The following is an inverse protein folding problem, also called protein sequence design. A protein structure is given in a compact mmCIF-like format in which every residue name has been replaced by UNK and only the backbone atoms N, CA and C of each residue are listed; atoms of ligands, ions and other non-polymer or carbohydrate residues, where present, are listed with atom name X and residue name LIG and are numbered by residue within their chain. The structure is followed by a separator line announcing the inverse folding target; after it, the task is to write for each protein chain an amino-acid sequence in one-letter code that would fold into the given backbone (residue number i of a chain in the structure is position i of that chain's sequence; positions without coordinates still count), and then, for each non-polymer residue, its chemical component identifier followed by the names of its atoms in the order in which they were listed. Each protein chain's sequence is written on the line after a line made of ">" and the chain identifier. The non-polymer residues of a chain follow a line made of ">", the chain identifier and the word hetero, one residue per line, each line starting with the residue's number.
data_IF_992608560100
#
_entry.id   IF_992608560100
#
_cell.length_a   1.000
_cell.length_b   1.000
_cell.length_c   1.000
_cell.angle_alpha   90.00
_cell.angle_beta   90.00
_cell.angle_gamma   90.00
#
_symmetry.space_group_name_H-M   'P 1'
#
loop_
_entity.id
_entity.type
_entity.pdbx_description
1 polymer ?
#
# COMPACT_ATOMS: atom_id res chain seq x y z
N UNK A 1 1.22 7.27 -7.35
CA UNK A 1 1.14 6.36 -6.09
C UNK A 1 2.38 6.47 -6.17
N UNK A 2 3.17 5.56 -6.88
CA UNK A 2 4.68 5.00 -6.86
C UNK A 2 5.11 6.33 -6.64
N UNK A 3 5.58 6.99 -7.61
CA UNK A 3 5.93 8.46 -7.63
C UNK A 3 5.79 9.26 -6.40
N UNK A 4 4.63 9.71 -6.08
CA UNK A 4 4.47 10.54 -4.59
C UNK A 4 4.91 9.44 -3.39
N UNK A 5 5.13 8.01 -3.02
CA UNK A 5 5.41 6.96 -2.33
C UNK A 5 6.91 7.32 -2.05
N UNK A 6 7.57 7.60 -3.59
CA UNK A 6 8.93 7.58 -3.65
C UNK A 6 9.18 9.16 -3.04
N UNK A 7 8.33 10.02 -3.54
CA UNK A 7 8.46 11.40 -2.88
C UNK A 7 8.07 11.60 -1.64
N UNK A 8 7.71 10.94 -0.95
CA UNK A 8 6.80 10.75 0.26
C UNK A 8 7.93 9.78 1.17
N UNK A 9 8.56 9.50 0.89
CA UNK A 9 10.03 8.39 1.25
C UNK A 9 11.14 9.28 1.70
N UNK A 10 11.12 11.01 1.07
CA UNK A 10 12.58 11.47 1.27
C UNK A 10 12.23 12.26 2.56
N UNK A 11 11.42 12.04 3.52
CA UNK A 11 11.32 13.34 4.51
C UNK A 11 10.96 12.71 6.00
N UNK A 12 12.42 12.25 6.42
CA UNK A 12 12.96 12.22 7.74
C UNK A 12 11.52 12.39 8.97
N UNK A 13 11.46 11.09 10.24
CA UNK A 13 10.46 10.98 11.14
C UNK A 13 10.78 10.23 12.01
N UNK A 14 10.33 10.73 13.08
CA UNK A 14 10.80 9.20 14.04
C UNK A 14 9.48 8.86 15.02
N UNK A 15 9.54 8.21 16.22
CA UNK A 15 8.75 6.83 16.46
C UNK A 15 7.95 6.91 18.32
N UNK A 16 7.08 5.79 18.23
CA UNK A 16 6.99 5.38 19.71
C UNK A 16 5.92 4.06 18.92
N UNK A 17 5.63 3.50 19.96
CA UNK A 17 5.07 2.05 19.55
C UNK A 17 4.24 1.81 20.95
N UNK A 18 2.69 1.34 20.29
CA UNK A 18 1.46 0.88 20.97
C UNK A 18 0.60 0.30 20.93
N UNK A 19 0.46 -0.51 21.97
CA UNK A 19 0.00 -2.34 22.43
C UNK A 19 -1.28 -2.18 22.14
N UNK A 20 -2.54 -3.19 21.69
CA UNK A 20 -4.00 -2.76 21.45
C UNK A 20 -5.07 -2.88 22.28
N UNK A 21 -6.23 -2.10 21.74
CA UNK A 21 -7.22 -2.89 23.18
C UNK A 21 -7.98 -3.60 21.97
N UNK A 22 -8.62 -4.33 22.53
CA UNK A 22 -9.59 -5.59 21.79
C UNK A 22 -10.98 -4.94 21.36
N UNK A 23 -11.91 -4.99 20.25
CA UNK A 23 -13.18 -5.94 20.51
C UNK A 23 -13.52 -6.94 19.80
N UNK A 24 -14.28 -7.60 19.85
CA UNK A 24 -14.83 -9.02 20.40
C UNK A 24 -15.42 -9.38 18.54
N UNK A 25 -15.19 -10.96 18.34
CA UNK A 25 -15.36 -10.95 17.09
C UNK A 25 -16.84 -11.42 16.78
N UNK A 26 -17.08 -11.13 15.44
CA UNK A 26 -18.40 -10.96 14.18
C UNK A 26 -17.78 -11.66 13.46
N UNK A 27 -18.71 -12.76 13.04
CA UNK A 27 -17.95 -14.22 11.83
C UNK A 27 -18.62 -13.19 10.71
N UNK A 28 -17.81 -13.28 9.41
CA UNK A 28 -17.98 -12.98 7.93
C UNK A 28 -17.06 -14.18 7.66
N UNK A 29 -17.33 -14.60 6.44
CA UNK A 29 -16.33 -15.86 5.87
C UNK A 29 -15.04 -15.15 5.48
N UNK A 30 -13.74 -15.52 6.05
CA UNK A 30 -12.68 -14.93 5.59
C UNK A 30 -12.33 -14.52 4.29
N UNK A 31 -11.78 -13.66 3.23
CA UNK A 31 -11.69 -13.46 2.47
C UNK A 31 -10.30 -14.07 2.35
N UNK A 32 -9.38 -14.51 1.70
CA UNK A 32 -8.01 -15.42 1.74
C UNK A 32 -7.11 -14.60 2.32
N UNK A 33 -7.31 -13.15 2.63
CA UNK A 33 -6.68 -12.08 2.89
C UNK A 33 -7.03 -11.85 4.02
N UNK A 34 -7.49 -11.58 4.76
CA UNK A 34 -7.56 -11.60 6.02
C UNK A 34 -7.37 -12.38 7.38
N UNK A 35 -6.79 -11.80 8.01
CA UNK A 35 -6.10 -12.61 9.08
C UNK A 35 -6.36 -12.11 10.64
N UNK A 36 -6.89 -12.97 11.43
CA UNK A 36 -7.36 -12.24 12.93
C UNK A 36 -5.85 -11.95 13.46
N UNK A 37 -5.04 -11.81 13.38
CA UNK A 37 -3.58 -11.38 13.94
C UNK A 37 -2.91 -10.32 13.22
N UNK A 38 -2.42 -9.24 13.91
CA UNK A 38 -1.60 -8.39 13.25
C UNK A 38 -0.47 -8.87 12.55
N UNK A 39 -0.54 -8.49 10.97
CA UNK A 39 0.80 -8.65 10.30
C UNK A 39 1.71 -7.56 10.51
N UNK A 40 3.30 -7.57 9.73
CA UNK A 40 4.24 -6.72 9.43
C UNK A 40 5.05 -6.83 8.03
N UNK A 41 5.17 -6.22 7.42
CA UNK A 41 5.87 -6.42 5.85
C UNK A 41 6.86 -5.14 6.14
N UNK A 42 7.71 -5.28 5.36
CA UNK A 42 8.91 -4.77 5.24
C UNK A 42 8.91 -4.32 3.41
N UNK A 43 8.59 -3.09 3.05
CA UNK A 43 8.64 -2.51 1.74
C UNK A 43 10.40 -2.40 1.49
N UNK A 44 10.86 -2.62 0.52
CA UNK A 44 12.16 -2.31 -0.13
C UNK A 44 12.00 -2.23 -1.78
N UNK A 45 11.97 -0.55 -1.64
CA UNK A 45 12.42 0.28 -2.71
C UNK A 45 13.98 -0.22 -4.11
N UNK A 46 13.31 -0.56 -5.26
CA UNK A 46 14.20 -0.85 -6.13
C UNK A 46 15.21 0.18 -6.20
N UNK A 47 16.18 0.28 -6.60
CA UNK A 47 17.33 1.27 -6.64
C UNK A 47 16.99 1.69 -8.30
N UNK A 48 17.03 3.52 -8.55
CA UNK A 48 16.64 3.96 -9.53
C UNK A 48 17.54 3.89 -10.79
N UNK A 49 18.70 3.47 -10.27
CA UNK A 49 20.31 2.97 -10.69
C UNK A 49 19.80 2.17 -12.22
N UNK A 50 18.86 1.29 -12.36
CA UNK A 50 18.61 0.54 -13.49
C UNK A 50 17.34 0.71 -14.31
N UNK A 51 16.57 2.13 -13.90
CA UNK A 51 15.41 2.70 -14.36
C UNK A 51 14.27 1.73 -14.01
N UNK A 52 14.07 0.38 -13.13
CA UNK A 52 13.44 -0.56 -12.52
C UNK A 52 12.40 0.85 -11.40
N UNK A 53 11.38 1.30 -11.73
CA UNK A 53 10.69 1.81 -10.76
C UNK A 53 9.43 0.83 -10.32
N UNK A 54 10.24 0.12 -8.80
CA UNK A 54 8.63 -1.23 -8.27
C UNK A 54 9.81 -0.98 -7.25
N UNK A 55 8.97 -1.85 -6.23
CA UNK A 55 9.24 -2.77 -4.71
C UNK A 55 9.04 -3.77 -4.15
N UNK A 56 10.04 -4.52 -3.45
CA UNK A 56 9.24 -5.79 -3.12
C UNK A 56 8.96 -6.01 -1.95
N UNK A 57 8.02 -6.63 -1.18
CA UNK A 57 7.24 -6.76 0.06
C UNK A 57 7.61 -8.08 0.80
N UNK A 58 8.11 -7.49 1.72
CA UNK A 58 8.14 -9.22 2.67
C UNK A 58 7.81 -9.08 3.74
N UNK A 59 7.55 -10.31 4.31
CA UNK A 59 6.65 -10.62 5.34
C UNK A 59 7.63 -10.69 6.86
N UNK A 60 7.67 -10.93 7.84
CA UNK A 60 8.13 -10.46 9.25
C UNK A 60 8.98 -11.82 9.26
N UNK A 61 8.98 -12.80 8.24
CA UNK A 61 10.33 -14.12 8.60
C UNK A 61 11.04 -13.96 7.35
N UNK A 62 11.19 -12.45 6.29
CA UNK A 62 12.22 -12.65 5.75
C UNK A 62 12.13 -12.83 4.14
N UNK A 63 10.64 -13.36 3.97
CA UNK A 63 9.97 -13.93 2.56
C UNK A 63 9.45 -13.15 1.87
N UNK A 64 10.00 -13.06 0.39
CA UNK A 64 9.50 -12.12 -0.52
C UNK A 64 7.92 -12.95 -0.70
N UNK A 65 6.91 -11.28 -0.46
CA UNK A 65 5.41 -12.04 -0.24
C UNK A 65 4.67 -11.49 -1.57
N UNK A 66 5.13 -10.18 -1.93
CA UNK A 66 4.69 -9.66 -3.30
C UNK A 66 5.80 -8.63 -3.90
N UNK A 67 5.58 -8.72 -5.40
CA UNK A 67 6.52 -7.66 -6.18
C UNK A 67 5.89 -6.97 -6.58
N UNK A 68 6.35 -5.62 -6.78
CA UNK A 68 5.47 -3.95 -7.65
C UNK A 68 6.46 -4.40 -8.58
N UNK A 69 5.79 -3.71 -9.67
CA UNK A 69 6.44 -3.29 -10.87
C UNK A 69 5.95 -2.33 -11.56
N UNK A 70 6.37 -1.84 -12.69
CA UNK A 70 6.00 -1.25 -14.33
C UNK A 70 6.41 -1.65 -14.82
N UNK A 71 6.37 -2.65 -15.58
CA UNK A 71 6.17 -3.69 -16.82
C UNK A 71 5.61 -2.97 -18.29
N UNK A 72 5.81 -1.98 -18.21
CA UNK A 72 5.18 -1.33 -19.65
C UNK A 72 5.87 0.29 -19.79
N UNK A 73 7.03 0.59 -21.04
CA UNK A 73 7.57 1.58 -21.21
C UNK A 73 6.72 2.78 -22.23
N UNK A 74 5.91 2.57 -22.41
CA UNK A 74 5.11 3.42 -23.52
C UNK A 74 4.12 4.14 -22.48
N UNK A 75 4.34 4.30 -21.33
CA UNK A 75 3.09 5.87 -20.65
C UNK A 75 3.85 5.82 -19.34
N UNK A 76 4.42 4.35 -18.59
CA UNK A 76 4.47 4.62 -17.13
C UNK A 76 3.21 4.84 -16.28
N UNK A 77 2.08 4.39 -16.83
CA UNK A 77 0.83 5.09 -15.89
C UNK A 77 0.55 3.92 -15.43
N UNK A 78 1.02 2.48 -15.69
CA UNK A 78 0.09 1.23 -15.27
C UNK A 78 1.29 0.50 -14.16
N UNK A 79 1.36 0.57 -12.70
CA UNK A 79 2.09 -0.74 -11.69
C UNK A 79 1.03 -1.31 -11.74
N UNK A 80 1.94 -2.86 -11.15
CA UNK A 80 1.28 -3.99 -10.79
C UNK A 80 1.66 -4.81 -9.51
N UNK A 81 0.67 -5.28 -9.12
CA UNK A 81 1.29 -6.23 -7.89
C UNK A 81 1.26 -7.71 -8.18
N UNK A 82 1.88 -8.16 -7.93
CA UNK A 82 2.33 -9.60 -8.58
C UNK A 82 2.57 -10.42 -7.15
N UNK A 83 2.29 -11.83 -7.43
CA UNK A 83 2.91 -12.50 -6.50
C UNK A 83 4.67 -13.05 -6.46
N UNK A 84 4.69 -13.84 -5.77
CA UNK A 84 5.93 -13.96 -6.18
C UNK A 84 6.17 -15.29 -7.40
N UNK A 85 5.24 -15.81 -8.44
CA UNK A 85 5.39 -16.56 -9.31
C UNK A 85 5.43 -15.67 -11.03
N UNK A 86 5.29 -14.19 -10.38
CA UNK A 86 4.89 -13.00 -11.12
C UNK A 86 3.57 -13.11 -11.90
N UNK A 87 2.34 -13.91 -10.92
CA UNK A 87 1.10 -13.60 -11.15
C UNK A 87 0.35 -12.20 -11.29
N UNK A 88 0.03 -11.79 -12.04
CA UNK A 88 -0.66 -10.06 -11.78
C UNK A 88 -1.48 -10.63 -10.84
N UNK A 89 -2.11 -9.91 -9.57
CA UNK A 89 -2.91 -9.73 -8.84
C UNK A 89 -3.75 -8.69 -8.83
N UNK A 90 -2.88 -7.00 -8.67
CA UNK A 90 -3.84 -6.38 -8.99
C UNK A 90 -2.74 -5.38 -9.61
N UNK A 91 -3.84 -4.18 -10.63
CA UNK A 91 -2.98 -3.57 -11.69
C UNK A 91 -3.65 -1.83 -11.18
N UNK A 92 -2.56 -0.66 -11.08
CA UNK A 92 -3.01 0.45 -10.69
C UNK A 92 -2.33 1.17 -12.27
N UNK A 93 -3.64 1.65 -12.71
CA UNK A 93 -3.87 2.75 -13.49
C UNK A 93 -3.87 3.86 -13.03
N UNK A 94 -2.85 4.92 -13.67
CA UNK A 94 -3.07 6.66 -13.16
C UNK A 94 -3.61 7.21 -14.65
N UNK A 95 -4.92 7.95 -14.03
CA UNK A 95 -5.87 8.65 -15.30
C UNK A 95 -4.98 10.00 -15.46
N UNK A 96 -4.54 10.29 -16.80
CA UNK A 96 -3.89 11.37 -17.19
C UNK A 96 -4.42 12.55 -17.14
N UNK A 97 -6.53 12.87 -17.24
CA UNK A 97 -6.58 14.45 -17.16
C UNK A 97 -7.43 14.43 -15.81
N UNK A 98 -6.90 14.39 -15.15
CA UNK A 98 -7.23 14.37 -13.38
C UNK A 98 -6.43 15.26 -12.80
N UNK A 99 -6.97 16.62 -12.38
CA UNK A 99 -6.21 17.93 -11.86
C UNK A 99 -5.68 17.39 -10.75
N UNK A 100 -6.15 16.48 -10.07
CA UNK A 100 -5.60 15.53 -8.79
C UNK A 100 -5.38 14.34 -9.20
N UNK A 101 -4.24 13.93 -8.41
CA UNK A 101 -3.92 12.51 -8.65
C UNK A 101 -4.70 11.54 -8.60
N UNK A 102 -5.14 10.62 -9.85
CA UNK A 102 -6.34 9.57 -9.66
C UNK A 102 -5.83 8.62 -9.96
N UNK A 103 -6.11 6.93 -9.61
CA UNK A 103 -5.60 5.87 -9.56
C UNK A 103 -7.39 5.13 -9.91
N UNK A 104 -7.24 3.75 -10.65
CA UNK A 104 -8.19 3.20 -10.80
C UNK A 104 -7.11 1.54 -10.61
N UNK A 105 -7.67 0.92 -9.70
CA UNK A 105 -7.03 -0.43 -9.42
C UNK A 105 -8.11 -1.41 -9.91
N UNK A 106 -7.60 -2.52 -10.75
CA UNK A 106 -8.29 -3.26 -11.31
C UNK A 106 -7.63 -4.43 -10.50
N UNK A 107 -8.77 -5.35 -10.13
CA UNK A 107 -8.27 -6.86 -9.63
C UNK A 107 -8.49 -7.85 -10.95
N UNK A 108 -7.27 -9.06 -10.96
CA UNK A 108 -6.90 -9.79 -12.03
C UNK A 108 -7.86 -11.17 -11.28
N UNK A 109 -8.70 -11.53 -12.34
CA UNK A 109 -9.45 -12.91 -12.35
C UNK A 109 -8.60 -13.65 -13.04
N UNK A 110 -8.49 -15.39 -12.72
CA UNK A 110 -8.09 -15.68 -13.39
C UNK A 110 -8.96 -16.56 -14.79
N UNK A 111 -10.40 -16.52 -13.99
CA UNK A 111 -11.56 -16.72 -14.99
C UNK A 111 -11.94 -15.78 -16.11
N UNK A 112 -11.21 -14.70 -16.21
CA UNK A 112 -11.86 -14.06 -16.84
C UNK A 112 -10.98 -13.53 -17.87
N UNK A 113 -10.37 -13.23 -18.85
CA UNK A 113 -9.70 -12.15 -19.97
C UNK A 113 -9.93 -10.76 -19.52
N UNK A 114 -10.73 -10.40 -18.35
CA UNK A 114 -11.03 -9.26 -18.10
C UNK A 114 -10.58 -8.30 -17.04
N UNK A 115 -10.06 -7.08 -16.49
CA UNK A 115 -9.43 -6.40 -15.11
C UNK A 115 -10.48 -5.98 -14.43
N UNK A 116 -11.34 -6.35 -13.82
CA UNK A 116 -12.44 -5.85 -12.75
C UNK A 116 -12.24 -4.31 -11.65
N UNK A 117 -12.29 -3.44 -12.23
CA UNK A 117 -12.42 -2.38 -11.65
C UNK A 117 -12.94 -2.65 -9.93
N UNK A 118 -11.37 -2.43 -8.71
CA UNK A 118 -12.40 -3.19 -7.33
C UNK A 118 -11.95 -1.91 -6.61
N UNK A 119 -11.20 -0.91 -6.94
CA UNK A 119 -10.86 0.15 -6.14
C UNK A 119 -10.65 1.55 -7.13
N UNK A 120 -10.21 2.63 -6.80
CA UNK A 120 -10.18 4.01 -6.71
C UNK A 120 -9.62 4.51 -5.63
N UNK A 121 -8.28 5.08 -6.43
CA UNK A 121 -7.46 6.11 -5.08
C UNK A 121 -8.08 7.61 -5.74
N UNK A 122 -8.20 8.72 -5.15
CA UNK A 122 -8.05 10.17 -5.12
C UNK A 122 -7.10 10.99 -4.17
N UNK A 123 -6.27 11.84 -4.64
CA UNK A 123 -5.25 12.54 -4.33
C UNK A 123 -6.09 13.87 -3.82
N UNK A 124 -6.10 14.48 -3.17
CA UNK A 124 -6.85 16.10 -2.41
C UNK A 124 -5.58 16.23 -1.62
N UNK A 125 -6.15 16.69 -0.52
CA UNK A 125 -5.44 17.32 0.68
C UNK A 125 -5.00 15.85 1.40
N UNK A 126 -5.78 14.96 1.37
CA UNK A 126 -5.30 13.04 2.05
C UNK A 126 -5.60 12.49 0.86
N UNK A 127 -5.16 11.48 0.76
CA UNK A 127 -5.38 10.11 -0.37
C UNK A 127 -6.49 9.37 0.24
N UNK A 128 -7.69 9.62 -0.46
CA UNK A 128 -8.91 8.79 -0.50
C UNK A 128 -9.12 7.19 -1.14
N UNK A 129 -9.41 6.25 -0.50
CA UNK A 129 -9.28 4.88 -1.40
C UNK A 129 -10.53 4.51 -1.44
N UNK A 130 -11.96 4.25 -2.47
CA UNK A 130 -12.81 3.96 -2.08
C UNK A 130 -12.71 2.82 -2.89
N UNK A 131 -13.29 1.52 -2.14
CA UNK A 131 -13.73 0.29 -2.66
C UNK A 131 -15.12 0.03 -3.78
N UNK A 132 -15.39 -1.18 -4.82
CA UNK A 132 -16.61 -1.32 -5.10
C UNK A 132 -17.67 -1.78 -4.35
N UNK A 133 -17.20 -2.22 -3.17
CA UNK A 133 -18.37 -2.81 -2.36
C UNK A 133 -18.90 -1.65 -1.41
N UNK A 134 -18.19 -0.31 -1.31
CA UNK A 134 -18.77 1.18 -0.83
C UNK A 134 -17.97 1.11 0.05
N UNK A 135 -17.16 0.41 1.10
CA UNK A 135 -16.12 0.69 1.54
C UNK A 135 -14.81 2.06 1.38
N UNK A 136 -14.59 2.75 2.42
CA UNK A 136 -14.10 3.70 2.18
C UNK A 136 -12.86 4.05 2.86
N UNK A 137 -11.76 4.28 2.45
CA UNK A 137 -10.32 4.27 3.28
C UNK A 137 -10.11 5.87 3.25
N UNK A 138 -9.38 6.23 4.40
CA UNK A 138 -8.42 7.60 4.03
C UNK A 138 -6.80 6.92 4.58
N UNK A 139 -5.24 6.99 3.58
CA UNK A 139 -4.44 7.52 3.95
C UNK A 139 -4.06 8.90 4.53
N UNK A 140 -3.53 8.76 5.83
CA UNK A 140 -3.51 10.37 6.82
C UNK A 140 -2.18 10.45 7.23
N UNK A 141 -1.57 11.25 7.17
CA UNK A 141 -0.39 11.20 7.16
C UNK A 141 -0.15 12.23 8.86
N UNK A 142 0.82 10.47 9.67
CA UNK A 142 0.80 11.07 11.06
C UNK A 142 1.41 12.06 11.89
N UNK A 143 0.84 13.04 12.66
CA UNK A 143 1.57 13.94 13.40
C UNK A 143 2.65 14.21 14.06
N UNK A 144 4.12 14.74 13.72
CA UNK A 144 5.38 14.41 14.09
C UNK A 144 5.70 13.14 13.71
N UNK A 145 5.28 12.31 12.72
CA UNK A 145 5.87 11.26 12.98
C UNK A 145 5.77 10.67 11.22
N UNK A 146 6.62 9.58 10.79
CA UNK A 146 7.15 9.42 9.28
C UNK A 146 6.20 7.90 9.13
N UNK A 147 5.18 8.41 9.50
CA UNK A 147 3.95 7.01 9.25
C UNK A 147 2.97 7.54 8.90
N UNK A 148 2.33 7.18 7.81
CA UNK A 148 0.84 7.27 7.13
C UNK A 148 -0.16 5.98 7.93
N UNK A 149 -1.35 6.19 8.41
CA UNK A 149 -2.21 5.50 8.81
C UNK A 149 -3.11 5.23 8.11
N UNK A 150 -3.27 3.95 7.75
CA UNK A 150 -4.76 4.14 6.91
C UNK A 150 -6.19 3.31 7.78
N UNK A 151 -7.28 4.16 7.94
CA UNK A 151 -8.16 4.76 8.40
C UNK A 151 -9.27 4.30 7.43
N UNK A 152 -10.40 3.22 8.39
CA UNK A 152 -11.59 3.05 7.68
C UNK A 152 -12.71 4.30 7.90
N UNK A 153 -12.90 4.85 7.08
CA UNK A 153 -13.86 5.73 7.19
C UNK A 153 -15.48 5.41 7.82
N UNK A 154 -15.89 4.15 7.18
CA UNK A 154 -17.17 3.33 7.90
C UNK A 154 -17.39 2.89 8.91
N UNK A 155 -16.05 2.60 9.96
CA UNK A 155 -15.89 2.40 11.61
C UNK A 155 -15.34 3.40 12.00
N UNK A 156 -15.72 4.52 12.26
CA UNK A 156 -15.67 5.83 12.99
C UNK A 156 -14.00 6.35 12.82
N UNK A 157 -13.22 5.62 11.70
CA UNK A 157 -11.77 6.47 11.44
C UNK A 157 -10.97 5.21 12.44
N UNK A 158 -11.64 4.02 12.48
CA UNK A 158 -10.49 2.96 12.70
C UNK A 158 -9.70 2.54 12.17
N UNK A 159 -8.45 2.66 13.11
CA UNK A 159 -7.21 2.11 12.33
C UNK A 159 -6.57 0.82 11.75
N UNK A 160 -6.50 0.83 10.26
CA UNK A 160 -6.73 -0.76 9.79
C UNK A 160 -5.44 -1.08 9.03
N UNK A 161 -4.32 -0.15 8.74
CA UNK A 161 -2.79 -0.20 8.93
C UNK A 161 -2.22 1.16 9.44
N UNK A 162 -1.04 0.65 9.44
CA UNK A 162 0.30 1.56 10.05
C UNK A 162 1.44 1.49 9.09
N UNK A 163 2.45 2.72 8.10
CA UNK A 163 2.99 2.43 7.69
C UNK A 163 4.18 2.89 8.58
N UNK A 164 5.68 2.84 8.95
CA UNK A 164 6.94 2.65 8.91
C UNK A 164 7.44 3.21 8.73
N UNK A 165 8.83 4.23 8.95
CA UNK A 165 10.00 3.72 8.35
C UNK A 165 10.40 2.92 9.33
N UNK A 166 11.52 1.95 8.69
CA UNK A 166 12.53 0.63 9.37
C UNK A 166 13.34 1.09 10.37
N UNK A 167 13.74 0.15 11.78
CA UNK A 167 14.54 0.97 12.64
C UNK A 167 16.01 -0.58 12.67
N UNK A 168 16.92 -0.25 13.32
CA UNK A 168 17.65 -1.67 13.85
C UNK A 168 17.11 -1.53 15.17
N UNK A 169 17.66 -2.98 15.38
CA UNK A 169 17.39 -3.40 17.00
C UNK A 169 18.01 -2.39 17.95
N UNK A 170 19.00 -1.51 17.89
CA UNK A 170 19.31 -0.07 18.55
C UNK A 170 18.47 1.49 18.42
N UNK A 171 17.65 1.03 17.50
CA UNK A 171 16.58 2.63 17.18
C UNK A 171 17.22 3.69 15.79
N UNK A 172 18.19 2.61 15.48
CA UNK A 172 19.09 4.25 14.54
C UNK A 172 18.03 3.42 13.40
N UNK A 173 17.85 4.49 12.88
CA UNK A 173 16.75 4.61 11.24
C UNK A 173 17.80 4.22 10.07
N UNK A 174 17.02 3.60 8.74
CA UNK A 174 17.45 3.24 7.99
C UNK A 174 17.22 4.47 6.81
N UNK A 175 18.40 5.26 6.00
CA UNK A 175 17.87 5.77 5.25
C UNK A 175 18.33 7.36 5.02
N UNK A 176 19.29 7.67 5.58
CA UNK A 176 20.04 9.02 5.62
C UNK A 176 20.59 9.01 4.34
N UNK A 177 20.43 8.37 3.46
CA UNK A 177 21.73 8.46 2.22
C UNK A 177 21.36 8.83 1.04
#
# INVERSE_FOLDING_TARGET
>A
LLHHLTELAFFSLSMSRVYPKTPSSSSSSPSSYITSKPESFTIWMKSLVFNTRGCTVYNSKGEIVYRVDNYDNKCGQEVYLMDIRGKVLYSLLQKKFSLFGCWDGYKWDDCSSEKQLWFRVRKNRSISVSLCDGCTYQIVRMDGKLGFKIVDEDEEGAMVAEIKQKQTDTGINFGED
#
